data_IF_393285742274
#
_entry.id   IF_393285742274
#
_cell.length_a   1.000
_cell.length_b   1.000
_cell.length_c   1.000
_cell.angle_alpha   90.00
_cell.angle_beta   90.00
_cell.angle_gamma   90.00
#
_symmetry.space_group_name_H-M   'P 1'
#
loop_
_entity.id
_entity.type
_entity.pdbx_description
1 polymer ?
#
# COMPACT_ATOMS: atom_id res chain seq x y z
N UNK A 1 60.32 16.85 30.18
CA UNK A 1 59.69 17.85 29.08
C UNK A 1 59.21 17.48 28.06
N UNK A 2 57.82 16.60 27.77
CA UNK A 2 57.93 16.16 26.61
C UNK A 2 56.32 17.41 26.62
N UNK A 3 56.09 17.84 25.76
CA UNK A 3 54.85 18.92 25.29
C UNK A 3 54.00 18.34 24.81
N UNK A 4 53.33 17.84 25.23
CA UNK A 4 52.17 17.18 24.64
C UNK A 4 51.05 18.72 23.12
N UNK A 5 51.63 17.74 22.26
CA UNK A 5 50.97 19.00 20.79
C UNK A 5 49.55 18.56 20.83
N UNK A 6 48.18 18.87 21.85
CA UNK A 6 47.15 18.78 21.31
C UNK A 6 46.97 20.09 20.17
N UNK A 7 47.05 19.24 18.69
CA UNK A 7 46.35 20.11 17.70
C UNK A 7 44.92 20.35 18.27
N UNK A 8 44.46 21.22 18.56
CA UNK A 8 43.17 21.86 18.43
C UNK A 8 42.36 22.66 17.04
N UNK A 9 41.46 21.36 16.67
CA UNK A 9 41.65 22.37 15.56
C UNK A 9 40.47 23.77 15.30
N UNK A 10 40.82 24.67 14.64
CA UNK A 10 40.83 25.70 14.87
C UNK A 10 39.24 26.53 14.36
N UNK A 11 38.77 26.74 15.45
CA UNK A 11 37.62 27.39 15.96
C UNK A 11 36.71 27.58 14.35
N UNK A 12 37.44 28.33 13.73
CA UNK A 12 37.04 28.54 12.31
C UNK A 12 36.41 27.67 11.24
N UNK A 13 37.04 26.00 11.52
CA UNK A 13 36.61 25.12 10.64
C UNK A 13 35.35 24.58 11.14
N UNK A 14 35.75 24.17 12.45
CA UNK A 14 33.83 23.94 12.88
C UNK A 14 32.81 24.39 12.47
N UNK A 15 33.27 26.21 12.26
CA UNK A 15 31.83 26.92 11.95
C UNK A 15 31.58 27.17 10.65
N UNK A 16 32.64 26.68 9.69
CA UNK A 16 32.44 26.61 8.36
C UNK A 16 31.47 25.15 8.07
N UNK A 17 31.85 23.92 8.65
CA UNK A 17 31.51 22.73 8.96
C UNK A 17 30.09 22.55 9.31
N UNK A 18 29.62 23.64 10.09
CA UNK A 18 28.29 23.40 10.70
C UNK A 18 27.75 24.46 9.99
N UNK A 19 28.35 25.50 9.08
CA UNK A 19 27.26 25.96 8.28
C UNK A 19 26.82 25.27 6.80
N UNK A 20 27.59 24.13 6.80
CA UNK A 20 27.57 23.52 5.73
C UNK A 20 26.44 22.55 5.83
N UNK A 21 26.61 22.14 7.02
CA UNK A 21 25.58 21.03 7.78
C UNK A 21 23.79 22.01 7.42
N UNK A 22 24.33 23.22 7.72
CA UNK A 22 22.99 24.07 8.09
C UNK A 22 22.07 24.09 6.54
N UNK A 23 23.08 24.60 5.46
CA UNK A 23 22.58 24.66 3.93
C UNK A 23 22.25 23.34 3.83
N UNK A 24 22.54 22.13 3.85
CA UNK A 24 22.28 20.76 3.56
C UNK A 24 20.61 20.63 4.46
N UNK A 25 20.67 20.95 5.87
CA UNK A 25 19.56 21.19 6.40
C UNK A 25 18.09 21.43 5.81
N UNK A 26 18.57 22.89 5.66
CA UNK A 26 17.75 23.43 4.81
C UNK A 26 17.39 23.43 3.57
N UNK A 27 18.01 22.76 2.88
CA UNK A 27 18.05 21.96 1.37
C UNK A 27 16.58 20.64 1.63
N UNK A 28 16.77 20.05 2.70
CA UNK A 28 15.86 18.94 3.15
C UNK A 28 14.55 19.81 3.92
N UNK A 29 14.73 20.42 4.38
CA UNK A 29 13.43 21.17 5.02
C UNK A 29 13.22 21.77 3.48
N UNK A 30 13.18 22.27 2.64
CA UNK A 30 12.93 22.83 1.62
C UNK A 30 12.26 21.62 0.64
N UNK A 31 13.03 20.31 0.64
CA UNK A 31 12.18 19.33 -0.37
C UNK A 31 11.01 19.17 0.96
N UNK A 32 10.72 18.70 2.00
CA UNK A 32 10.30 18.00 2.88
C UNK A 32 9.04 18.79 3.23
N UNK A 33 9.28 19.77 3.19
CA UNK A 33 8.33 20.76 3.55
C UNK A 33 7.77 21.27 2.17
N UNK A 34 7.75 21.87 0.91
CA UNK A 34 7.69 22.38 -0.16
C UNK A 34 6.04 22.85 0.01
N UNK A 35 5.33 21.62 0.31
CA UNK A 35 3.70 22.31 -0.07
C UNK A 35 3.04 23.41 1.02
N UNK A 36 4.10 23.57 2.30
CA UNK A 36 4.14 24.81 3.27
C UNK A 36 3.97 25.65 2.08
N UNK A 37 5.06 26.11 1.81
CA UNK A 37 5.27 27.33 0.84
C UNK A 37 5.27 27.40 -0.19
N UNK A 38 4.64 26.06 -1.30
CA UNK A 38 4.14 26.48 -2.40
C UNK A 38 3.04 25.77 -2.57
N UNK A 39 2.15 26.14 -3.33
CA UNK A 39 0.47 25.48 -3.81
C UNK A 39 0.62 24.09 -4.34
N UNK A 40 -0.32 23.10 -4.15
CA UNK A 40 -0.73 21.75 -4.94
C UNK A 40 -0.46 22.04 -6.26
N UNK A 41 -0.90 23.42 -6.84
CA UNK A 41 -0.69 23.42 -8.56
C UNK A 41 0.83 23.50 -9.23
N UNK A 42 1.48 24.19 -8.13
CA UNK A 42 2.80 23.65 -8.04
C UNK A 42 3.43 22.35 -8.20
N UNK A 43 3.15 21.21 -7.91
CA UNK A 43 3.54 20.00 -7.52
C UNK A 43 4.69 19.80 -8.49
N UNK A 44 4.11 20.05 -10.04
CA UNK A 44 4.72 19.20 -11.27
C UNK A 44 6.36 20.05 -11.38
N UNK A 45 6.43 21.46 -10.13
CA UNK A 45 7.98 21.76 -10.41
C UNK A 45 8.99 21.57 -9.10
N UNK A 46 8.32 20.77 -7.79
CA UNK A 46 8.82 20.41 -7.11
C UNK A 46 10.10 19.94 -7.38
N UNK A 47 9.98 18.58 -8.28
CA UNK A 47 11.37 18.03 -8.68
C UNK A 47 12.46 19.14 -9.29
N UNK A 48 11.90 19.67 -9.74
CA UNK A 48 13.11 20.88 -10.26
C UNK A 48 13.67 21.99 -9.66
N UNK A 49 12.78 22.50 -8.85
CA UNK A 49 12.82 23.56 -8.00
C UNK A 49 14.10 22.79 -6.61
N UNK A 50 13.49 21.71 -6.62
CA UNK A 50 14.81 20.73 -5.43
C UNK A 50 16.06 20.31 -6.10
N UNK A 51 15.72 20.35 -7.11
CA UNK A 51 17.19 20.14 -8.17
C UNK A 51 18.03 21.55 -7.90
N UNK A 52 17.77 22.21 -8.28
CA UNK A 52 18.19 23.37 -8.52
C UNK A 52 18.67 24.07 -7.19
N UNK A 53 18.01 23.96 -6.08
CA UNK A 53 18.54 24.24 -4.65
C UNK A 53 19.57 23.09 -4.32
N UNK A 54 19.38 21.62 -4.60
CA UNK A 54 20.53 21.09 -4.70
C UNK A 54 21.73 21.28 -5.26
N UNK A 55 21.80 22.47 -6.36
CA UNK A 55 22.95 22.56 -7.48
C UNK A 55 23.97 24.05 -6.75
N UNK A 56 22.85 24.66 -6.13
CA UNK A 56 23.10 26.06 -5.68
C UNK A 56 24.34 25.39 -4.01
N UNK A 57 23.20 24.32 -3.39
CA UNK A 57 24.04 23.99 -2.13
C UNK A 57 25.23 23.05 -2.41
N UNK A 58 25.41 22.56 -3.13
CA UNK A 58 26.70 21.61 -3.91
C UNK A 58 27.66 22.69 -4.80
N UNK A 59 27.45 23.85 -4.92
CA UNK A 59 28.30 24.38 -5.68
C UNK A 59 28.69 25.13 -4.63
N UNK A 60 28.76 25.68 -3.10
CA UNK A 60 28.82 26.22 -1.87
C UNK A 60 29.66 25.38 -1.31
N UNK A 61 29.67 23.86 -1.12
CA UNK A 61 30.14 22.94 -1.14
C UNK A 61 31.12 22.61 -1.49
N UNK A 62 31.14 22.71 -3.16
CA UNK A 62 32.46 22.58 -4.02
C UNK A 62 33.71 23.90 -3.52
N UNK A 63 33.16 24.84 -3.64
CA UNK A 63 33.86 26.20 -3.64
C UNK A 63 35.29 25.57 -2.21
N UNK A 64 34.72 24.63 -1.33
CA UNK A 64 35.46 24.45 -0.08
C UNK A 64 36.08 23.13 0.30
N UNK A 65 35.86 22.41 -0.95
CA UNK A 65 36.38 20.89 -1.30
C UNK A 65 37.56 20.32 -1.19
N UNK A 66 38.52 21.38 -1.54
CA UNK A 66 40.26 21.48 -1.33
C UNK A 66 40.60 21.62 0.07
N UNK A 67 39.66 22.17 1.04
CA UNK A 67 40.17 22.80 2.23
C UNK A 67 39.71 21.17 3.10
N UNK A 68 38.08 20.67 2.96
CA UNK A 68 37.51 19.66 3.50
C UNK A 68 37.42 18.27 3.26
N UNK A 69 37.85 18.03 2.12
CA UNK A 69 37.60 16.71 1.40
C UNK A 69 38.05 15.77 2.22
N UNK A 70 39.15 16.10 2.93
CA UNK A 70 39.27 15.03 4.47
C UNK A 70 38.64 14.97 5.69
N UNK A 71 37.87 16.10 5.83
CA UNK A 71 36.91 15.77 6.95
C UNK A 71 35.57 15.07 6.82
N UNK A 72 35.79 14.14 7.49
CA UNK A 72 33.54 13.53 7.48
C UNK A 72 32.48 13.75 7.91
N UNK A 73 32.62 15.20 8.45
CA UNK A 73 31.52 15.86 8.33
C UNK A 73 31.44 16.49 7.14
N UNK A 74 32.25 17.29 5.97
CA UNK A 74 32.02 17.39 5.14
C UNK A 74 31.29 16.29 4.07
N UNK A 75 32.36 15.21 4.08
CA UNK A 75 31.59 14.00 3.43
C UNK A 75 30.57 13.86 3.36
N UNK A 76 30.03 13.81 4.68
CA UNK A 76 28.53 13.38 5.29
C UNK A 76 27.26 14.51 4.52
N UNK A 77 27.81 15.53 4.24
CA UNK A 77 26.88 16.82 3.91
C UNK A 77 27.35 16.95 2.55
N UNK A 78 28.27 16.47 2.10
CA UNK A 78 28.00 16.22 0.29
C UNK A 78 27.73 15.24 -0.08
N UNK A 79 27.68 14.09 0.78
CA UNK A 79 26.84 12.94 0.33
C UNK A 79 25.21 13.25 0.38
N UNK A 80 24.76 13.97 1.58
CA UNK A 80 23.16 14.34 1.98
C UNK A 80 22.95 14.99 0.10
N UNK A 81 23.65 16.12 0.52
CA UNK A 81 23.29 16.90 -0.76
C UNK A 81 22.83 16.56 -2.10
N UNK A 82 23.34 15.37 -2.66
CA UNK A 82 23.54 14.83 -3.64
C UNK A 82 22.55 13.84 -3.40
N UNK A 83 22.10 13.07 -2.34
CA UNK A 83 20.97 12.19 -1.61
C UNK A 83 20.03 13.10 -2.00
N UNK A 84 19.60 14.27 -1.85
CA UNK A 84 18.31 14.83 -1.68
C UNK A 84 17.38 14.80 -3.08
N UNK A 85 18.08 14.27 -4.34
CA UNK A 85 17.46 14.15 -5.64
C UNK A 85 17.06 12.15 -5.46
N UNK A 86 15.95 12.23 -6.47
CA UNK A 86 15.54 10.64 -6.48
C UNK A 86 16.50 9.47 -6.66
N UNK A 87 17.03 9.89 -7.70
CA UNK A 87 18.14 9.13 -8.28
C UNK A 87 19.29 8.82 -7.85
N UNK A 88 20.08 7.84 -8.19
CA UNK A 88 21.36 7.10 -7.52
C UNK A 88 22.56 8.27 -8.10
N UNK A 89 23.55 8.26 -7.25
CA UNK A 89 24.58 9.17 -7.29
C UNK A 89 26.40 8.45 -6.93
N UNK A 90 26.35 8.17 -7.75
CA UNK A 90 28.07 7.56 -7.66
C UNK A 90 29.06 8.42 -7.18
N UNK A 91 28.91 9.92 -7.04
CA UNK A 91 29.89 10.36 -5.87
C UNK A 91 29.11 10.24 -4.92
N UNK A 92 27.59 10.52 -4.53
CA UNK A 92 27.28 10.48 -3.02
C UNK A 92 28.11 9.50 -2.66
N UNK A 93 27.94 7.87 -3.32
CA UNK A 93 28.01 6.63 -2.91
C UNK A 93 29.32 6.89 -2.81
N UNK A 94 30.19 7.17 -3.13
CA UNK A 94 31.94 7.39 -2.76
C UNK A 94 32.10 8.27 -1.39
N UNK A 95 31.56 9.61 -1.46
CA UNK A 95 31.63 10.52 -0.41
C UNK A 95 31.41 9.45 0.90
N UNK A 96 30.22 9.09 1.25
CA UNK A 96 29.42 8.08 2.18
C UNK A 96 30.60 7.14 2.39
N UNK A 97 30.38 6.09 1.48
CA UNK A 97 31.52 5.61 1.88
C UNK A 97 33.00 5.15 2.12
N UNK A 98 33.38 6.56 2.27
CA UNK A 98 34.93 7.23 2.69
C UNK A 98 34.17 7.56 4.09
N UNK A 99 33.04 8.49 4.24
CA UNK A 99 32.79 9.00 5.73
C UNK A 99 32.68 8.01 6.93
N UNK A 100 32.11 6.56 6.39
CA UNK A 100 31.60 5.44 7.19
C UNK A 100 32.92 4.46 7.44
N UNK A 101 34.19 4.92 6.84
CA UNK A 101 35.01 4.16 6.97
C UNK A 101 36.16 5.22 7.69
N UNK A 102 35.80 6.43 7.50
CA UNK A 102 36.82 7.59 8.43
C UNK A 102 36.41 7.36 9.98
N UNK A 103 34.91 7.07 10.01
CA UNK A 103 34.30 7.20 11.34
C UNK A 103 32.72 5.97 11.25
N UNK A 104 33.22 5.20 11.51
CA UNK A 104 32.79 3.63 11.68
C UNK A 104 31.16 4.05 12.79
N UNK A 105 31.59 4.85 13.53
CA UNK A 105 30.25 5.58 14.72
C UNK A 105 28.93 6.54 13.78
N UNK A 106 29.56 6.98 12.60
CA UNK A 106 28.45 8.10 11.81
C UNK A 106 27.21 7.19 11.47
N UNK A 107 26.49 7.27 12.73
CA UNK A 107 25.10 7.04 11.97
C UNK A 107 24.12 7.10 10.98
N UNK A 108 24.28 8.72 10.25
CA UNK A 108 23.50 9.27 9.22
C UNK A 108 24.71 9.24 8.25
N UNK A 109 25.73 8.57 8.57
CA UNK A 109 26.16 8.71 7.53
C UNK A 109 25.68 6.81 6.50
N UNK A 110 26.03 5.99 7.64
CA UNK A 110 25.10 4.77 7.46
C UNK A 110 23.56 4.75 6.36
N UNK A 111 22.99 5.49 7.26
CA UNK A 111 21.69 5.92 6.77
C UNK A 111 21.21 6.40 5.49
N UNK A 112 22.53 6.95 5.51
CA UNK A 112 22.69 7.92 4.11
C UNK A 112 22.90 7.26 2.87
N UNK A 113 24.00 6.41 3.35
CA UNK A 113 24.51 5.51 2.21
C UNK A 113 24.02 4.29 1.92
N UNK A 114 22.81 3.88 2.91
CA UNK A 114 21.67 2.63 2.96
C UNK A 114 20.99 2.98 1.65
N UNK A 115 20.82 4.38 2.20
CA UNK A 115 19.39 5.13 0.93
C UNK A 115 19.90 5.28 -0.23
N UNK A 116 21.44 5.35 -0.69
CA UNK A 116 21.80 5.22 -2.08
C UNK A 116 22.14 4.01 -2.75
N UNK A 117 22.18 2.98 -1.45
CA UNK A 117 22.40 1.43 -2.04
C UNK A 117 20.53 1.47 -2.79
N UNK A 118 19.80 1.12 -1.57
CA UNK A 118 18.15 1.33 -1.88
C UNK A 118 17.88 1.76 -3.44
N UNK A 119 18.54 3.22 -3.86
CA UNK A 119 18.13 4.00 -5.09
C UNK A 119 19.18 3.43 -6.35
N UNK A 120 20.08 2.67 -6.08
CA UNK A 120 21.08 1.51 -7.05
C UNK A 120 20.09 0.49 -7.19
N UNK A 121 19.02 0.07 -6.54
CA UNK A 121 18.48 -1.42 -6.54
C UNK A 121 19.15 -2.06 -5.70
N UNK A 122 20.17 -2.45 -4.79
CA UNK A 122 21.01 -3.32 -3.91
C UNK A 122 20.32 -2.76 -2.54
N UNK A 123 19.25 -3.86 -2.22
CA UNK A 123 18.67 -4.30 -1.32
C UNK A 123 19.58 -4.83 -0.33
N UNK A 124 20.20 -5.29 -0.51
CA UNK A 124 21.41 -6.13 0.40
C UNK A 124 22.31 -5.11 0.73
N UNK A 125 22.92 -3.98 -0.01
CA UNK A 125 23.79 -3.18 0.79
C UNK A 125 23.53 -2.40 1.35
N UNK A 126 21.61 -2.11 1.48
CA UNK A 126 21.44 -0.89 1.80
C UNK A 126 20.59 -1.55 3.57
N UNK A 127 20.11 -3.18 2.85
CA UNK A 127 20.08 -3.70 4.52
C UNK A 127 21.33 -3.57 5.37
N UNK A 128 22.47 -4.11 4.81
CA UNK A 128 23.73 -3.98 5.32
C UNK A 128 23.77 -2.63 6.44
N UNK A 129 24.06 -1.62 5.67
CA UNK A 129 24.27 -0.40 6.36
C UNK A 129 23.10 0.19 7.19
N UNK A 130 21.46 -0.05 7.38
CA UNK A 130 20.61 0.01 8.48
C UNK A 130 21.01 -0.86 9.44
N UNK A 131 21.38 -2.14 9.34
CA UNK A 131 21.62 -2.74 10.44
C UNK A 131 23.12 -2.55 10.57
N UNK A 132 24.14 -1.88 9.81
CA UNK A 132 25.46 -1.49 11.08
C UNK A 132 25.22 -0.13 11.53
N UNK A 133 23.71 0.94 11.04
CA UNK A 133 23.82 1.64 11.70
C UNK A 133 23.20 1.44 13.00
N UNK A 134 22.33 0.52 13.62
CA UNK A 134 21.59 -0.17 14.40
C UNK A 134 22.55 -0.73 15.28
N UNK A 135 23.46 -1.14 14.82
CA UNK A 135 24.70 -1.50 15.65
C UNK A 135 26.08 -0.68 16.24
N UNK A 136 25.70 0.75 16.36
CA UNK A 136 26.45 2.05 16.77
C UNK A 136 24.92 2.56 17.80
N UNK A 137 24.39 2.72 17.04
CA UNK A 137 23.37 3.28 18.31
C UNK A 137 21.92 3.15 17.27
N UNK A 138 20.53 2.89 18.26
CA UNK A 138 19.76 2.77 18.11
C UNK A 138 19.14 4.03 17.71
N UNK A 139 18.28 4.23 16.74
CA UNK A 139 17.95 5.34 15.87
C UNK A 139 16.81 5.36 14.99
N UNK A 140 15.85 6.04 15.24
CA UNK A 140 14.30 5.66 14.22
C UNK A 140 14.44 5.91 12.61
N UNK A 141 15.42 6.84 12.10
CA UNK A 141 15.71 6.52 10.53
C UNK A 141 16.21 5.27 9.95
N UNK A 142 17.35 4.70 10.73
CA UNK A 142 17.64 2.87 10.74
C UNK A 142 16.34 2.26 10.69
N UNK A 143 16.00 2.17 11.73
CA UNK A 143 14.78 1.46 12.04
C UNK A 143 13.03 1.51 11.02
N UNK A 144 12.90 2.41 10.47
CA UNK A 144 12.27 3.28 9.57
C UNK A 144 12.72 2.43 8.24
N UNK A 145 13.90 2.66 7.80
CA UNK A 145 14.80 2.45 6.33
C UNK A 145 14.84 0.63 6.37
N UNK A 146 15.53 0.36 7.58
CA UNK A 146 15.16 -1.40 7.23
C UNK A 146 14.21 -1.65 7.31
N UNK A 147 12.92 -1.45 7.78
CA UNK A 147 11.14 -2.13 7.82
C UNK A 147 11.44 -1.56 6.33
N UNK A 148 11.49 -0.62 5.66
CA UNK A 148 10.94 -0.58 4.14
C UNK A 148 11.59 -1.42 3.27
N UNK A 149 13.17 -1.72 3.41
CA UNK A 149 13.89 -2.97 3.17
C UNK A 149 13.65 -4.08 3.05
N UNK A 150 13.42 -4.51 4.40
CA UNK A 150 12.71 -6.22 4.97
C UNK A 150 11.62 -6.57 4.13
N UNK A 151 10.50 -5.98 3.73
CA UNK A 151 9.53 -5.85 3.07
C UNK A 151 9.42 -5.98 1.19
N UNK A 152 10.38 -5.69 0.93
CA UNK A 152 11.19 -5.45 -0.84
C UNK A 152 11.96 -6.36 -0.66
N UNK A 153 12.97 -7.09 0.32
CA UNK A 153 14.22 -8.25 -0.07
C UNK A 153 13.29 -9.29 -1.10
N UNK A 154 14.26 -9.76 -1.93
CA UNK A 154 14.09 -10.85 -2.62
C UNK A 154 13.70 -11.86 -1.63
N UNK A 155 12.64 -13.21 -1.56
CA UNK A 155 12.58 -13.82 -0.79
C UNK A 155 12.94 -15.67 -1.15
N UNK A 156 13.21 -16.52 -0.80
CA UNK A 156 13.76 -17.82 -1.82
C UNK A 156 11.78 -18.42 -1.77
N UNK A 157 11.20 -18.57 -0.72
CA UNK A 157 9.90 -18.90 -0.78
C UNK A 157 9.19 -17.87 0.17
N UNK A 158 7.70 -18.37 -0.22
CA UNK A 158 6.65 -17.66 0.66
C UNK A 158 7.02 -17.50 2.24
N UNK A 159 7.21 -18.26 2.96
CA UNK A 159 7.14 -18.68 4.48
C UNK A 159 8.82 -17.72 4.82
N UNK A 160 9.67 -17.53 3.78
CA UNK A 160 11.14 -16.52 4.37
C UNK A 160 10.20 -15.34 4.01
N UNK A 161 9.56 -14.97 2.53
CA UNK A 161 8.92 -13.59 2.61
C UNK A 161 8.01 -13.45 3.97
N UNK A 162 7.15 -14.24 4.77
CA UNK A 162 6.15 -13.77 5.92
C UNK A 162 7.35 -13.36 7.26
N UNK A 163 8.32 -13.96 7.19
CA UNK A 163 9.55 -13.87 8.44
C UNK A 163 9.51 -12.12 8.01
N UNK A 164 10.01 -11.90 6.82
CA UNK A 164 10.59 -11.06 6.31
C UNK A 164 9.92 -9.62 6.37
N UNK A 165 8.39 -9.64 6.04
CA UNK A 165 7.35 -8.51 6.44
C UNK A 165 7.00 -8.80 8.10
N UNK A 166 7.23 -9.93 8.67
CA UNK A 166 6.67 -9.57 10.31
C UNK A 166 8.05 -8.89 10.95
N UNK A 167 9.41 -8.91 10.97
CA UNK A 167 10.50 -8.14 11.05
C UNK A 167 10.15 -6.56 10.42
N UNK A 168 9.79 -6.54 9.71
CA UNK A 168 8.98 -5.17 8.86
C UNK A 168 8.49 -4.33 9.68
N UNK A 169 7.43 -5.17 10.46
CA UNK A 169 6.52 -4.58 11.27
C UNK A 169 7.01 -4.46 12.70
N UNK A 170 7.98 -5.38 13.22
CA UNK A 170 8.54 -5.04 14.44
C UNK A 170 9.53 -4.09 14.51
N UNK A 171 10.09 -3.36 13.16
CA UNK A 171 11.15 -1.99 12.95
C UNK A 171 10.60 -1.16 13.19
N UNK A 172 9.63 -1.03 12.26
CA UNK A 172 8.39 0.27 12.36
C UNK A 172 7.82 0.30 13.72
N UNK A 173 7.35 -0.52 14.25
CA UNK A 173 6.81 -0.47 15.75
C UNK A 173 8.10 0.43 16.37
N UNK A 174 9.14 -0.06 16.59
CA UNK A 174 9.91 0.30 17.16
C UNK A 174 10.76 1.79 16.86
N UNK A 175 10.32 1.98 15.97
CA UNK A 175 10.40 3.38 15.21
C UNK A 175 9.85 4.22 15.78
N UNK A 176 8.29 3.59 15.83
CA UNK A 176 7.06 4.65 16.64
C UNK A 176 7.56 4.61 18.20
N UNK A 177 8.04 3.87 18.66
CA UNK A 177 8.07 4.10 20.00
C UNK A 177 9.19 4.91 20.44
N UNK A 178 10.08 5.21 19.26
CA UNK A 178 11.51 6.17 19.95
C UNK A 178 10.98 7.57 20.07
N UNK A 179 9.90 7.53 18.89
CA UNK A 179 9.33 9.00 18.62
C UNK A 179 7.93 8.65 18.29
N UNK A 180 6.65 9.18 19.14
CA UNK A 180 5.50 8.54 18.68
C UNK A 180 4.89 10.06 18.10
N UNK A 181 5.53 10.73 18.11
CA UNK A 181 4.91 12.14 16.89
C UNK A 181 5.61 12.42 15.70
N UNK A 182 6.76 11.10 15.08
CA UNK A 182 7.02 11.15 14.02
C UNK A 182 6.37 10.57 13.02
N UNK A 183 5.23 11.43 12.46
CA UNK A 183 4.73 11.30 10.98
C UNK A 183 5.16 10.32 10.00
N UNK A 184 6.58 10.23 9.88
CA UNK A 184 7.31 9.08 8.91
C UNK A 184 7.03 7.91 9.44
N UNK A 185 7.63 7.90 10.95
CA UNK A 185 7.23 6.31 11.41
C UNK A 185 5.74 5.60 11.68
N UNK A 186 4.66 6.62 12.09
CA UNK A 186 3.30 5.85 12.21
C UNK A 186 3.51 5.60 10.20
N UNK A 187 3.10 6.61 9.11
CA UNK A 187 3.39 6.00 7.72
C UNK A 187 4.09 4.56 7.38
N UNK A 188 5.62 4.94 7.78
CA UNK A 188 6.11 3.35 7.66
C UNK A 188 5.15 2.23 8.11
N UNK A 189 5.20 2.37 10.11
CA UNK A 189 4.35 1.00 10.23
C UNK A 189 2.94 0.85 9.44
N UNK A 190 2.15 2.01 9.34
CA UNK A 190 0.78 1.73 8.03
C UNK A 190 1.26 0.61 6.65
N UNK A 191 2.71 1.21 5.79
CA UNK A 191 2.99 0.36 4.78
C UNK A 191 3.42 -1.21 5.30
N UNK A 192 3.93 -0.98 6.55
CA UNK A 192 4.04 -2.13 6.83
C UNK A 192 3.28 -3.42 7.48
N UNK A 193 1.89 -2.90 7.87
CA UNK A 193 0.78 -3.28 8.42
C UNK A 193 -0.13 -3.91 6.56
N UNK A 194 -0.10 -2.85 5.59
CA UNK A 194 -0.45 -3.23 4.82
C UNK A 194 0.31 -4.36 3.99
N UNK A 195 1.86 -4.77 4.21
CA UNK A 195 2.63 -5.59 3.67
C UNK A 195 1.93 -7.01 4.49
N UNK A 196 1.76 -7.11 5.72
CA UNK A 196 1.18 -8.28 6.52
C UNK A 196 0.04 -8.13 6.37
N UNK A 197 -0.86 -7.56 5.92
CA UNK A 197 -2.59 -7.59 5.60
C UNK A 197 -2.45 -8.77 4.63
N UNK A 198 -1.47 -8.36 3.30
CA UNK A 198 -1.94 -8.91 2.50
C UNK A 198 -0.87 -10.48 2.18
N UNK A 199 0.24 -10.50 3.18
CA UNK A 199 0.68 -11.85 3.52
C UNK A 199 0.42 -12.76 4.19
N UNK A 200 -0.81 -12.26 5.15
CA UNK A 200 -1.40 -13.37 6.02
C UNK A 200 -3.03 -13.61 6.06
N UNK A 201 -3.28 -13.49 4.58
CA UNK A 201 -4.67 -13.72 4.40
C UNK A 201 -5.83 -12.90 4.92
N UNK A 202 -5.01 -11.62 4.58
CA UNK A 202 -6.04 -10.48 4.88
C UNK A 202 -6.77 -10.22 6.11
N UNK A 203 -6.34 -10.84 7.43
CA UNK A 203 -7.28 -10.45 8.65
C UNK A 203 -7.61 -9.11 8.59
N UNK A 204 -8.99 -8.56 8.36
CA UNK A 204 -9.87 -7.21 9.03
C UNK A 204 -8.62 -6.62 9.95
N UNK A 205 -8.42 -7.10 10.97
CA UNK A 205 -7.59 -6.36 12.23
C UNK A 205 -6.24 -5.66 11.76
N UNK A 206 -5.85 -6.46 10.56
CA UNK A 206 -4.53 -5.68 10.23
C UNK A 206 -4.77 -4.41 9.15
N UNK A 207 -5.88 -4.93 8.39
CA UNK A 207 -6.12 -3.44 7.63
C UNK A 207 -6.62 -2.21 8.81
N UNK A 208 -7.42 -1.93 9.36
CA UNK A 208 -7.74 -1.17 10.63
C UNK A 208 -6.46 -1.25 10.99
N UNK A 209 -5.64 -1.33 11.71
CA UNK A 209 -4.65 -1.17 12.14
C UNK A 209 -3.10 -0.34 11.16
N UNK A 210 -3.52 -1.14 9.96
CA UNK A 210 -2.87 0.22 8.70
C UNK A 210 -3.71 1.74 8.42
N UNK A 211 -4.76 1.15 8.46
CA UNK A 211 -5.61 2.58 8.50
C UNK A 211 -5.08 3.42 9.63
N UNK A 212 -5.56 2.98 10.70
CA UNK A 212 -5.22 3.57 12.18
C UNK A 212 -3.56 4.12 11.87
N UNK A 213 -3.16 3.59 11.48
CA UNK A 213 -1.08 4.21 11.51
C UNK A 213 -1.44 5.51 10.66
N UNK A 214 -1.77 5.44 8.81
CA UNK A 214 -2.05 6.57 8.66
C UNK A 214 -2.34 7.47 8.99
N UNK A 215 -3.51 7.24 9.24
CA UNK A 215 -4.67 8.77 10.25
C UNK A 215 -3.48 9.01 11.58
N UNK A 216 -2.67 8.19 11.94
CA UNK A 216 -2.00 9.07 13.08
C UNK A 216 -0.95 9.51 12.60
N UNK A 217 -0.24 8.89 11.45
CA UNK A 217 1.00 9.63 10.76
C UNK A 217 0.51 11.52 10.28
N UNK A 218 -0.93 11.16 9.85
CA UNK A 218 -1.33 12.69 9.39
C UNK A 218 -2.14 13.65 10.49
N UNK A 219 -2.00 12.91 11.57
CA UNK A 219 -2.67 13.47 13.14
C UNK A 219 -1.42 14.27 13.62
N UNK A 220 -0.16 13.47 13.76
CA UNK A 220 0.46 13.87 14.55
C UNK A 220 1.91 15.08 13.64
N UNK A 221 1.46 14.68 12.48
CA UNK A 221 3.22 15.30 11.58
C UNK A 221 2.04 15.71 10.10
N UNK A 222 2.03 17.48 9.99
CA UNK A 222 1.11 18.01 8.73
C UNK A 222 2.15 17.48 7.60
N UNK A 223 3.22 17.73 7.62
CA UNK A 223 3.92 17.49 6.57
C UNK A 223 3.57 15.96 5.37
N UNK A 224 3.14 15.15 6.66
CA UNK A 224 2.54 13.74 6.09
C UNK A 224 1.20 14.03 5.10
N UNK A 225 0.01 14.67 5.62
CA UNK A 225 -0.98 14.73 4.26
C UNK A 225 -0.49 15.46 2.89
N UNK A 226 1.25 15.61 2.87
CA UNK A 226 1.40 15.88 1.60
C UNK A 226 2.51 15.04 1.13
N UNK A 227 2.13 13.36 1.96
CA UNK A 227 3.18 12.63 0.91
C UNK A 227 2.51 11.28 0.07
N UNK A 228 2.60 11.93 -1.01
CA UNK A 228 1.85 11.42 -2.54
C UNK A 228 1.80 9.96 -2.12
N UNK A 229 2.46 8.93 -1.75
CA UNK A 229 2.85 7.29 -1.14
C UNK A 229 1.93 6.73 -0.23
N UNK A 230 1.62 7.79 0.30
CA UNK A 230 0.95 7.48 1.89
C UNK A 230 -0.84 7.39 0.90
N UNK A 231 -1.22 8.63 0.45
CA UNK A 231 -2.30 8.36 -0.33
C UNK A 231 -2.55 7.35 -0.79
N UNK A 232 -1.61 7.00 -1.92
CA UNK A 232 -2.05 5.92 -2.77
C UNK A 232 -1.92 4.49 -2.19
N UNK A 233 -0.92 4.14 -1.47
CA UNK A 233 -0.48 3.00 -0.29
C UNK A 233 -2.10 2.91 0.42
N UNK A 234 -3.07 4.16 1.08
CA UNK A 234 -4.03 3.83 1.94
C UNK A 234 -5.32 3.90 1.18
N UNK A 235 -4.99 4.37 -0.21
CA UNK A 235 -6.31 4.19 -1.52
C UNK A 235 -5.96 2.68 -1.49
N UNK A 236 -5.21 2.16 -1.96
CA UNK A 236 -5.09 0.68 -2.17
C UNK A 236 -5.49 -0.13 -1.65
N UNK A 237 -5.61 -0.17 0.05
CA UNK A 237 -6.15 -0.89 0.94
C UNK A 237 -7.50 -0.49 1.11
N UNK A 238 -8.21 0.90 0.63
CA UNK A 238 -9.08 1.29 0.47
C UNK A 238 -10.48 0.31 -0.71
N UNK A 239 -9.81 0.28 -1.64
CA UNK A 239 -10.18 -0.27 -2.88
C UNK A 239 -10.28 -1.64 -2.49
N UNK A 240 -9.04 -2.20 -1.70
CA UNK A 240 -9.44 -3.88 -1.50
C UNK A 240 -10.97 -4.01 -0.51
N UNK A 241 -10.95 -3.48 0.86
CA UNK A 241 -11.80 -3.48 1.64
C UNK A 241 -13.25 -2.65 0.87
N UNK A 242 -13.52 -2.10 -0.22
CA UNK A 242 -14.37 -1.82 -1.39
C UNK A 242 -14.61 -0.63 -0.47
N UNK A 243 -14.21 0.35 0.16
CA UNK A 243 -14.53 1.71 0.78
C UNK A 243 -13.76 2.55 -0.82
N UNK A 244 -14.88 2.15 -2.27
CA UNK A 244 -14.37 2.89 -3.31
C UNK A 244 -14.36 4.24 -3.27
N UNK A 245 -15.09 5.16 -2.32
CA UNK A 245 -15.07 6.66 -2.99
C UNK A 245 -13.63 6.87 -2.06
N UNK A 246 -13.21 6.69 -0.82
CA UNK A 246 -12.03 6.81 -0.55
C UNK A 246 -10.82 6.19 -0.88
N UNK A 247 -10.92 5.77 -1.81
CA UNK A 247 -9.79 4.90 -2.80
C UNK A 247 -9.67 6.02 -3.94
N UNK A 248 -10.70 6.50 -4.36
CA UNK A 248 -10.52 7.27 -5.31
C UNK A 248 -10.40 9.03 -5.08
N UNK A 249 -10.78 9.07 -3.85
CA UNK A 249 -10.17 10.44 -3.12
C UNK A 249 -8.77 10.40 -2.95
N UNK A 250 -8.15 9.48 -2.34
CA UNK A 250 -6.60 9.00 -2.22
C UNK A 250 -6.03 8.88 -3.75
N UNK A 251 -6.34 8.12 -4.49
CA UNK A 251 -5.52 8.07 -6.03
C UNK A 251 -5.61 10.00 -6.50
N UNK A 252 -6.65 10.36 -6.34
CA UNK A 252 -7.08 11.91 -7.18
C UNK A 252 -5.72 12.60 -6.18
N UNK A 253 -5.57 12.49 -4.74
CA UNK A 253 -4.38 13.09 -4.22
C UNK A 253 -3.25 13.16 -4.13
N UNK A 254 -2.95 11.15 -4.02
CA UNK A 254 -1.48 11.17 -4.31
C UNK A 254 -1.40 11.87 -6.21
N UNK A 255 -1.97 11.85 -7.16
CA UNK A 255 -1.62 12.36 -8.57
C UNK A 255 -1.95 13.79 -8.08
N UNK A 256 -2.40 14.72 -7.34
CA UNK A 256 -2.20 16.31 -7.03
C UNK A 256 -1.26 16.58 -6.37
N UNK A 257 -0.49 15.41 -5.78
CA UNK A 257 0.71 15.90 -5.13
C UNK A 257 2.04 15.52 -5.82
N UNK A 258 1.77 14.54 -6.62
CA UNK A 258 3.05 14.25 -7.67
C UNK A 258 2.43 13.56 -9.07
N UNK A 259 2.17 15.27 -9.72
CA UNK A 259 2.00 14.72 -11.16
C UNK A 259 2.93 14.34 -12.48
N UNK A 260 4.05 13.61 -11.64
CA UNK A 260 4.90 12.74 -12.96
C UNK A 260 4.91 11.56 -12.40
N UNK A 261 3.94 11.46 -11.37
CA UNK A 261 3.59 9.64 -11.02
C UNK A 261 2.38 9.33 -11.99
N UNK A 262 2.46 8.30 -12.59
CA UNK A 262 1.65 7.65 -13.62
C UNK A 262 0.41 6.77 -12.82
N UNK A 263 1.28 6.12 -11.61
CA UNK A 263 0.46 5.00 -11.87
C UNK A 263 -1.10 5.18 -10.51
N UNK A 264 -1.42 6.73 -9.82
CA UNK A 264 -2.29 7.21 -9.50
C UNK A 264 -3.49 7.75 -10.15
N UNK A 265 -2.90 8.52 -11.53
CA UNK A 265 -4.40 8.69 -12.19
C UNK A 265 -4.54 7.71 -12.90
N UNK A 266 -4.03 6.79 -13.43
CA UNK A 266 -4.47 5.29 -14.11
C UNK A 266 -5.54 4.27 -13.21
N UNK A 267 -4.50 4.68 -11.93
CA UNK A 267 -5.50 3.71 -10.95
C UNK A 267 -7.31 4.40 -10.48
N UNK A 268 -6.93 5.45 -10.30
CA UNK A 268 -8.28 6.73 -10.56
C UNK A 268 -9.39 6.41 -11.60
N UNK A 269 -8.35 6.44 -12.87
CA UNK A 269 -9.11 5.75 -14.24
C UNK A 269 -9.86 4.44 -14.14
N UNK A 270 -9.00 3.82 -14.28
CA UNK A 270 -9.25 2.14 -14.18
C UNK A 270 -10.47 1.91 -12.55
N UNK A 271 -10.59 2.21 -11.78
CA UNK A 271 -11.32 2.51 -10.69
C UNK A 271 -12.56 3.02 -11.38
N UNK A 272 -12.77 3.91 -12.10
CA UNK A 272 -14.01 4.96 -12.33
C UNK A 272 -14.74 4.03 -13.43
N UNK A 273 -13.91 3.56 -14.33
CA UNK A 273 -14.23 2.59 -15.54
C UNK A 273 -14.90 1.16 -14.89
N UNK A 274 -14.17 0.83 -14.08
CA UNK A 274 -15.05 -0.27 -13.43
C UNK A 274 -15.72 0.10 -12.73
N UNK A 275 -16.35 1.11 -11.76
CA UNK A 275 -17.63 0.95 -11.17
C UNK A 275 -18.48 1.44 -12.19
N UNK A 276 -18.36 2.36 -13.08
CA UNK A 276 -19.73 2.62 -14.41
C UNK A 276 -20.06 1.02 -15.06
N UNK A 277 -19.35 0.34 -15.39
CA UNK A 277 -19.13 -0.92 -15.81
C UNK A 277 -20.31 -1.78 -15.02
N UNK A 278 -19.94 -2.14 -13.58
CA UNK A 278 -20.10 -2.81 -12.81
C UNK A 278 -21.65 -2.06 -12.46
N UNK A 279 -22.14 -0.61 -12.63
CA UNK A 279 -23.48 -0.53 -12.23
C UNK A 279 -24.05 -0.76 -13.07
N UNK A 280 -23.67 -0.56 -14.80
CA UNK A 280 -24.23 -0.83 -15.99
C UNK A 280 -24.85 -2.10 -16.02
N UNK A 281 -23.83 -2.87 -15.91
CA UNK A 281 -24.11 -4.26 -16.17
C UNK A 281 -25.23 -4.58 -14.94
N UNK A 282 -25.21 -4.37 -13.57
CA UNK A 282 -26.32 -4.36 -12.41
C UNK A 282 -27.53 -3.93 -13.02
N UNK A 283 -27.46 -3.09 -13.07
CA UNK A 283 -28.75 -2.22 -14.02
C UNK A 283 -29.66 -3.03 -15.01
N UNK A 284 -28.61 -3.72 -16.23
CA UNK A 284 -29.07 -3.90 -17.45
C UNK A 284 -28.95 -5.84 -17.23
N UNK A 285 -29.13 -6.07 -15.87
CA UNK A 285 -28.67 -7.52 -15.69
C UNK A 285 -27.86 -8.41 -16.60
N UNK A 286 -26.29 -7.95 -16.92
CA UNK A 286 -25.39 -8.52 -17.89
C UNK A 286 -26.56 -8.20 -19.22
N UNK A 287 -27.07 -7.53 -19.73
CA UNK A 287 -27.60 -7.33 -21.24
C UNK A 287 -28.29 -8.72 -21.23
N UNK A 288 -28.79 -9.26 -20.38
CA UNK A 288 -29.44 -10.67 -20.63
C UNK A 288 -31.17 -10.83 -21.13
N UNK A 289 -30.96 -11.14 -22.33
CA UNK A 289 -32.79 -11.23 -22.83
C UNK A 289 -33.50 -11.51 -22.52
N UNK A 290 -34.43 -11.22 -21.95
CA UNK A 290 -35.71 -11.13 -21.03
C UNK A 290 -36.14 -12.52 -20.76
N UNK A 291 -36.22 -13.22 -22.42
CA UNK A 291 -36.56 -15.01 -22.68
C UNK A 291 -35.56 -15.85 -21.55
N UNK A 292 -34.63 -15.19 -22.16
CA UNK A 292 -33.34 -15.83 -21.65
C UNK A 292 -33.38 -15.97 -20.24
N UNK A 293 -33.23 -14.70 -19.28
CA UNK A 293 -33.39 -14.60 -18.24
C UNK A 293 -34.23 -15.47 -17.48
N UNK A 294 -35.67 -15.24 -17.84
CA UNK A 294 -37.04 -16.19 -17.16
C UNK A 294 -36.84 -17.90 -17.39
N UNK A 295 -35.73 -18.13 -18.35
CA UNK A 295 -35.87 -19.33 -18.37
C UNK A 295 -34.37 -20.03 -17.71
N UNK A 296 -33.17 -19.17 -17.74
CA UNK A 296 -32.40 -19.19 -16.23
C UNK A 296 -33.16 -19.40 -14.88
N UNK A 297 -34.11 -18.46 -14.91
CA UNK A 297 -34.62 -18.42 -13.24
C UNK A 297 -35.81 -19.19 -13.14
N UNK A 298 -36.21 -19.77 -13.99
CA UNK A 298 -37.03 -21.25 -14.14
C UNK A 298 -36.40 -23.02 -13.79
N UNK A 299 -35.27 -22.64 -14.17
CA UNK A 299 -34.26 -23.65 -13.33
C UNK A 299 -33.93 -23.38 -12.02
N UNK A 300 -34.02 -22.25 -11.29
CA UNK A 300 -33.35 -22.13 -9.77
C UNK A 300 -34.36 -22.75 -9.02
N UNK A 301 -34.03 -23.60 -8.69
CA UNK A 301 -34.81 -24.37 -7.60
C UNK A 301 -33.79 -24.62 -6.19
N UNK A 302 -34.29 -25.16 -4.92
CA UNK A 302 -33.53 -25.44 -3.50
C UNK A 302 -33.01 -27.10 -3.94
N UNK A 303 -32.55 -27.30 -4.72
CA UNK A 303 -31.52 -28.59 -4.76
C UNK A 303 -30.61 -27.67 -5.04
N UNK A 304 -30.10 -26.67 -5.74
CA UNK A 304 -28.86 -26.05 -5.91
C UNK A 304 -28.75 -25.73 -4.52
N UNK A 305 -29.55 -25.48 -3.23
CA UNK A 305 -28.48 -25.38 -2.54
C UNK A 305 -27.59 -26.20 -1.50
N UNK A 306 -27.50 -27.53 -2.42
CA UNK A 306 -26.81 -28.72 -2.49
C UNK A 306 -26.20 -28.91 -0.70
N UNK A 307 -24.69 -28.90 -0.09
CA UNK A 307 -24.18 -29.14 0.96
C UNK A 307 -25.36 -28.30 1.68
N UNK A 308 -25.69 -26.57 1.80
CA UNK A 308 -26.08 -25.84 2.59
C UNK A 308 -27.37 -26.61 3.26
N UNK A 309 -28.39 -26.62 2.28
CA UNK A 309 -29.77 -27.74 3.19
C UNK A 309 -29.20 -29.24 4.40
N UNK A 310 -28.11 -29.31 4.20
CA UNK A 310 -28.29 -30.50 5.21
C UNK A 310 -27.93 -29.62 6.75
N UNK A 311 -28.72 -30.58 7.42
CA UNK A 311 -28.69 -30.05 8.78
C UNK A 311 -27.11 -30.59 9.72
N UNK A 312 -26.25 -30.73 8.61
CA UNK A 312 -24.68 -31.03 9.15
C UNK A 312 -23.48 -30.22 8.83
N UNK A 313 -24.40 -29.22 7.66
CA UNK A 313 -23.61 -27.98 7.30
C UNK A 313 -22.83 -27.81 8.01
N UNK A 314 -21.75 -27.32 7.91
CA UNK A 314 -20.83 -26.06 8.45
C UNK A 314 -20.45 -24.70 7.73
N UNK A 315 -21.10 -23.88 8.18
CA UNK A 315 -21.09 -22.24 7.80
C UNK A 315 -19.44 -21.99 8.21
N UNK A 316 -19.34 -21.07 7.06
CA UNK A 316 -17.87 -20.53 7.50
C UNK A 316 -17.91 -19.78 8.96
N UNK A 317 -18.43 -19.37 9.20
CA UNK A 317 -18.47 -19.03 10.54
C UNK A 317 -18.41 -19.76 12.04
N UNK A 318 -18.80 -20.88 11.49
CA UNK A 318 -18.76 -22.08 12.00
C UNK A 318 -19.86 -23.00 12.70
N UNK A 319 -21.01 -22.22 12.35
CA UNK A 319 -22.51 -22.42 12.82
C UNK A 319 -22.68 -23.45 12.34
N UNK A 320 -23.19 -24.59 12.71
CA UNK A 320 -23.48 -26.11 12.44
C UNK A 320 -25.18 -26.39 11.73
N UNK A 321 -26.07 -26.56 10.95
CA UNK A 321 -26.70 -26.35 10.32
C UNK A 321 -27.56 -25.88 8.72
N UNK A 322 -28.81 -26.45 8.53
CA UNK A 322 -28.97 -25.72 7.51
C UNK A 322 -29.28 -24.65 7.50
N UNK A 323 -28.96 -23.73 5.92
CA UNK A 323 -28.95 -22.56 5.79
C UNK A 323 -30.44 -22.24 5.11
N UNK A 324 -31.41 -21.40 5.56
CA UNK A 324 -32.70 -20.48 5.09
C UNK A 324 -32.02 -19.99 3.66
N UNK A 325 -32.65 -20.53 2.67
CA UNK A 325 -32.50 -19.72 1.36
C UNK A 325 -33.44 -18.07 1.22
N UNK A 326 -32.71 -17.26 1.27
CA UNK A 326 -33.26 -15.53 0.92
C UNK A 326 -33.27 -15.27 -0.25
N UNK A 327 -34.34 -14.34 -0.60
CA UNK A 327 -34.14 -13.32 -1.68
C UNK A 327 -32.89 -12.03 -1.99
N UNK A 328 -32.45 -11.66 -2.57
CA UNK A 328 -31.29 -10.80 -2.84
C UNK A 328 -31.92 -9.32 -2.49
N UNK A 329 -33.32 -8.74 -2.71
CA UNK A 329 -33.79 -7.89 -1.61
C UNK A 329 -34.11 -8.10 -0.26
N UNK A 330 -34.37 -9.32 0.46
CA UNK A 330 -34.60 -9.30 1.91
C UNK A 330 -33.00 -9.72 2.68
N UNK A 331 -31.67 -9.25 2.32
CA UNK A 331 -31.04 -9.12 2.73
C UNK A 331 -30.19 -7.86 3.18
N UNK A 332 -30.06 -7.79 4.88
CA UNK A 332 -30.01 -7.25 5.71
C UNK A 332 -27.89 -6.89 5.88
N UNK A 333 -27.65 -5.56 5.02
CA UNK A 333 -26.52 -5.23 5.10
C UNK A 333 -26.11 -5.58 6.28
N UNK A 334 -24.53 -5.85 6.04
CA UNK A 334 -23.36 -6.80 6.92
C UNK A 334 -23.78 -8.13 6.68
N UNK A 335 -23.62 -9.32 7.81
CA UNK A 335 -23.29 -10.55 7.90
C UNK A 335 -24.81 -10.86 8.20
N UNK A 336 -25.22 -11.79 7.33
CA UNK A 336 -26.47 -12.48 6.96
C UNK A 336 -26.12 -13.95 7.57
N UNK A 337 -26.20 -13.79 9.02
CA UNK A 337 -26.32 -15.05 9.69
C UNK A 337 -27.45 -16.51 9.62
N UNK A 338 -26.44 -17.63 9.08
CA UNK A 338 -27.98 -18.55 8.86
C UNK A 338 -28.72 -18.49 7.56
N UNK A 339 -28.93 -17.40 6.75
CA UNK A 339 -29.36 -17.78 5.56
C UNK A 339 -28.31 -18.16 3.96
N UNK A 340 -28.96 -18.99 2.83
CA UNK A 340 -28.02 -18.53 2.20
C UNK A 340 -28.52 -17.46 0.73
N UNK A 341 -27.81 -16.96 0.16
CA UNK A 341 -28.26 -16.19 -0.46
C UNK A 341 -27.68 -17.46 -2.50
N UNK A 342 -28.95 -17.21 -2.93
CA UNK A 342 -28.89 -18.40 -4.55
C UNK A 342 -29.50 -17.13 -5.61
N UNK A 343 -29.26 -17.52 -6.82
CA UNK A 343 -29.58 -16.82 -8.24
C UNK A 343 -28.53 -17.35 -9.45
N UNK A 344 -28.73 -16.55 -10.34
CA UNK A 344 -27.97 -17.05 -11.78
C UNK A 344 -27.04 -16.03 -11.84
N UNK A 345 -25.90 -16.37 -12.29
CA UNK A 345 -24.76 -15.87 -13.11
C UNK A 345 -25.37 -15.12 -14.28
N UNK A 346 -25.83 -13.51 -14.30
CA UNK A 346 -25.55 -13.06 -16.01
C UNK A 346 -24.60 -12.22 -16.04
N UNK A 347 -23.21 -11.77 -15.57
CA UNK A 347 -22.03 -11.28 -16.20
C UNK A 347 -21.36 -11.60 -15.61
N UNK A 348 -20.23 -11.38 -16.08
CA UNK A 348 -18.78 -11.51 -15.20
C UNK A 348 -17.59 -10.85 -15.58
N UNK A 349 -17.08 -10.07 -14.41
CA UNK A 349 -15.71 -9.63 -15.00
C UNK A 349 -14.85 -9.81 -13.55
N UNK A 350 -13.16 -9.87 -15.07
CA UNK A 350 -12.21 -9.74 -14.00
C UNK A 350 -11.50 -8.50 -13.72
N UNK A 351 -11.48 -8.03 -12.27
CA UNK A 351 -10.64 -6.88 -12.02
C UNK A 351 -9.16 -6.80 -13.17
N UNK A 352 -8.82 -5.71 -13.20
CA UNK A 352 -7.56 -5.57 -13.04
C UNK A 352 -6.69 -5.50 -11.83
N UNK A 353 -5.26 -6.14 -11.95
CA UNK A 353 -4.81 -6.15 -10.87
C UNK A 353 -4.66 -7.51 -10.09
N UNK A 354 -6.22 -8.39 -10.33
CA UNK A 354 -6.45 -9.55 -9.95
C UNK A 354 -6.89 -9.04 -7.91
N UNK A 355 -7.23 -7.63 -7.68
CA UNK A 355 -8.07 -8.01 -6.40
C UNK A 355 -9.01 -8.51 -6.60
N UNK A 356 -10.15 -8.90 -7.13
CA UNK A 356 -11.09 -10.02 -6.88
C UNK A 356 -11.70 -9.81 -8.44
N UNK A 357 -12.95 -11.28 -8.63
CA UNK A 357 -13.07 -11.66 -9.59
C UNK A 357 -14.68 -11.54 -9.18
N UNK A 358 -15.24 -10.61 -10.10
CA UNK A 358 -16.68 -9.69 -9.83
C UNK A 358 -17.46 -10.76 -10.98
N UNK A 359 -18.90 -11.10 -10.55
CA UNK A 359 -20.10 -11.09 -11.05
C UNK A 359 -21.42 -10.81 -11.01
N UNK A 360 -21.89 -10.50 -11.69
CA UNK A 360 -23.50 -10.58 -11.27
C UNK A 360 -24.51 -11.38 -11.43
N UNK A 361 -25.36 -11.87 -9.83
CA UNK A 361 -26.58 -12.68 -9.97
C UNK A 361 -27.60 -12.12 -9.66
N UNK A 362 -28.63 -12.72 -10.57
CA UNK A 362 -29.95 -12.38 -10.03
C UNK A 362 -30.76 -13.74 -9.54
N UNK A 363 -31.88 -13.06 -8.64
CA UNK A 363 -32.31 -13.97 -7.98
C UNK A 363 -33.78 -14.15 -8.77
N UNK A 364 -34.85 -15.05 -7.66
CA UNK A 364 -36.05 -14.90 -8.53
C UNK A 364 -36.96 -13.83 -8.27
N UNK A 365 -36.87 -12.95 -7.48
CA UNK A 365 -37.93 -11.97 -7.96
C UNK A 365 -36.68 -10.55 -9.11
N UNK A 366 -36.28 -11.25 -9.53
CA UNK A 366 -35.26 -10.72 -10.25
C UNK A 366 -34.52 -9.63 -10.03
N UNK A 367 -33.91 -9.19 -8.66
CA UNK A 367 -33.55 -8.27 -7.98
C UNK A 367 -31.31 -8.92 -8.71
N UNK A 368 -30.46 -7.93 -9.22
CA UNK A 368 -29.85 -8.08 -9.50
C UNK A 368 -28.31 -7.39 -8.41
N UNK A 369 -27.31 -8.24 -8.14
CA UNK A 369 -26.51 -7.94 -7.40
C UNK A 369 -24.94 -8.12 -8.25
N UNK A 370 -24.28 -7.03 -7.94
CA UNK A 370 -22.67 -8.02 -8.10
C UNK A 370 -22.07 -8.66 -6.93
N UNK A 371 -21.57 -9.91 -6.90
CA UNK A 371 -20.57 -10.92 -5.98
C UNK A 371 -19.31 -10.77 -6.52
N UNK A 372 -18.45 -9.62 -5.07
CA UNK A 372 -16.81 -9.75 -5.47
C UNK A 372 -16.10 -10.67 -4.49
N UNK A 373 -16.06 -11.90 -5.23
CA UNK A 373 -15.30 -12.51 -4.80
C UNK A 373 -12.85 -12.64 -4.98
N UNK A 374 -12.55 -12.62 -3.82
CA UNK A 374 -11.39 -12.17 -3.46
C UNK A 374 -10.77 -13.65 -3.20
N UNK A 375 -9.33 -13.68 -3.44
CA UNK A 375 -8.12 -14.56 -3.33
C UNK A 375 -8.57 -15.67 -4.32
N UNK A 376 -8.71 -15.47 -5.52
CA UNK A 376 -9.29 -16.26 -6.70
C UNK A 376 -7.95 -16.81 -7.40
N UNK A 377 -7.79 -18.14 -7.54
CA UNK A 377 -6.92 -18.44 -8.68
C UNK A 377 -7.16 -18.19 -9.95
N UNK A 378 -6.36 -17.94 -11.00
CA UNK A 378 -6.55 -17.22 -12.31
C UNK A 378 -6.93 -17.96 -13.35
N UNK A 379 -7.40 -19.30 -12.91
CA UNK A 379 -7.76 -20.71 -13.60
C UNK A 379 -9.58 -20.55 -13.11
N UNK A 380 -10.12 -19.99 -12.41
CA UNK A 380 -11.21 -20.01 -11.43
C UNK A 380 -11.86 -18.78 -12.21
N UNK A 381 -13.26 -18.96 -12.20
CA UNK A 381 -14.61 -18.05 -12.32
C UNK A 381 -15.95 -18.85 -12.58
N UNK A 382 -17.11 -18.07 -12.65
CA UNK A 382 -18.46 -18.79 -12.55
C UNK A 382 -18.97 -18.15 -14.46
N UNK A 383 -19.82 -19.46 -14.53
CA UNK A 383 -19.84 -18.96 -16.51
C UNK A 383 -21.51 -18.45 -16.01
N UNK A 384 -22.19 -17.46 -16.84
CA UNK A 384 -23.75 -16.96 -17.32
C UNK A 384 -24.42 -18.36 -17.36
N UNK A 385 -25.03 -18.61 -16.22
CA UNK A 385 -26.27 -19.38 -16.33
C UNK A 385 -25.99 -20.52 -15.22
N UNK A 386 -24.71 -20.45 -14.59
CA UNK A 386 -24.80 -21.35 -13.49
C UNK A 386 -25.43 -20.60 -12.17
N UNK A 387 -25.75 -21.63 -11.48
CA UNK A 387 -26.57 -21.44 -10.09
C UNK A 387 -25.25 -21.12 -9.08
N UNK A 388 -25.51 -20.25 -8.55
CA UNK A 388 -24.56 -19.78 -7.35
C UNK A 388 -25.09 -19.63 -6.04
N UNK A 389 -24.93 -20.14 -4.82
CA UNK A 389 -25.08 -19.97 -3.29
C UNK A 389 -24.18 -19.37 -2.75
N UNK A 390 -24.13 -18.57 -2.37
CA UNK A 390 -23.82 -17.76 -1.06
C UNK A 390 -24.24 -18.10 0.31
N UNK A 391 -23.41 -19.04 1.28
CA UNK A 391 -23.40 -19.13 2.84
C UNK A 391 -23.50 -17.75 3.11
N UNK A 392 -24.46 -17.74 4.56
CA UNK A 392 -23.90 -16.03 5.17
C UNK A 392 -23.61 -14.67 4.70
N UNK A 393 -24.30 -14.29 3.53
CA UNK A 393 -23.70 -13.67 2.77
C UNK A 393 -23.19 -11.99 3.62
N UNK A 394 -22.04 -11.67 3.27
CA UNK A 394 -21.66 -10.48 3.22
C UNK A 394 -22.26 -9.16 2.46
N UNK A 395 -23.41 -8.37 2.58
CA UNK A 395 -24.32 -7.31 2.04
C UNK A 395 -23.15 -6.21 2.25
N UNK A 396 -22.90 -4.92 1.47
CA UNK A 396 -22.37 -3.65 1.32
C UNK A 396 -23.41 -3.04 0.30
N UNK A 397 -23.68 -1.73 0.77
CA UNK A 397 -24.62 -0.89 0.06
C UNK A 397 -23.36 0.42 -0.54
N UNK A 398 -22.63 0.74 -1.57
CA UNK A 398 -22.07 1.57 -2.41
C UNK A 398 -23.12 2.56 -2.65
N UNK A 399 -22.52 4.03 -2.16
CA UNK A 399 -23.12 4.88 -2.84
C UNK A 399 -21.70 6.17 -2.76
N UNK A 400 -21.27 6.32 -4.22
CA UNK A 400 -20.15 6.90 -4.02
C UNK A 400 -20.62 7.98 -5.04
N UNK A 401 -20.07 8.95 -4.73
CA UNK A 401 -20.02 10.38 -5.81
C UNK A 401 -18.44 11.18 -5.52
N UNK A 402 -17.73 10.95 -6.88
CA UNK A 402 -16.55 11.33 -6.89
C UNK A 402 -16.51 12.39 -8.60
N UNK A 403 -15.93 13.41 -8.11
CA UNK A 403 -16.02 14.44 -9.36
C UNK A 403 -17.52 14.53 -10.00
N UNK A 404 -17.94 14.30 -10.97
CA UNK A 404 -19.29 14.74 -11.49
C UNK A 404 -19.93 13.51 -11.74
N UNK A 405 -19.48 12.09 -10.79
CA UNK A 405 -19.74 10.87 -11.25
C UNK A 405 -20.69 10.53 -9.81
N UNK A 406 -21.52 9.52 -9.99
CA UNK A 406 -22.21 9.06 -8.76
C UNK A 406 -22.68 7.34 -9.20
N UNK A 407 -22.13 6.49 -8.19
CA UNK A 407 -22.27 5.32 -8.71
C UNK A 407 -23.25 4.77 -7.09
N UNK A 408 -24.47 3.85 -7.45
CA UNK A 408 -25.41 3.38 -6.30
C UNK A 408 -25.42 2.13 -6.64
N UNK A 409 -25.09 0.79 -5.88
CA UNK A 409 -25.13 -0.16 -6.07
C UNK A 409 -25.16 -0.93 -4.64
N UNK A 410 -25.52 -2.29 -4.78
CA UNK A 410 -25.25 -3.44 -3.61
C UNK A 410 -24.60 -4.35 -4.44
N UNK A 411 -23.31 -4.53 -3.17
CA UNK A 411 -22.76 -6.02 -3.33
C UNK A 411 -22.69 -6.94 -2.37
N UNK A 412 -22.06 -8.02 -2.73
CA UNK A 412 -22.02 -9.17 -1.70
C UNK A 412 -20.89 -9.37 -2.15
N UNK A 413 -20.25 -9.30 -1.01
CA UNK A 413 -18.00 -9.51 -0.25
C UNK A 413 -18.36 -11.02 -0.07
N UNK A 414 -17.32 -11.59 -0.70
CA UNK A 414 -16.89 -13.28 -0.66
C UNK A 414 -15.45 -13.19 -0.55
N UNK A 415 -14.88 -13.88 0.62
CA UNK A 415 -13.29 -13.98 0.66
C UNK A 415 -12.29 -15.17 0.10
N UNK A 416 -13.25 -15.60 -0.09
CA UNK A 416 -12.74 -17.02 -1.00
C UNK A 416 -13.56 -17.57 -1.68
N UNK A 417 -13.39 -18.04 -3.17
CA UNK A 417 -14.38 -18.70 -3.79
C UNK A 417 -14.61 -20.24 -3.09
N UNK A 418 -13.87 -20.81 -1.85
CA UNK A 418 -14.65 -21.75 -1.37
C UNK A 418 -15.52 -21.95 -0.49
N UNK A 419 -15.91 -20.62 -0.02
CA UNK A 419 -16.94 -20.30 0.61
C UNK A 419 -18.42 -20.13 -0.63
N UNK A 420 -18.09 -20.65 -1.85
CA UNK A 420 -19.43 -20.59 -2.93
C UNK A 420 -19.44 -22.17 -2.79
N UNK A 421 -20.93 -22.46 -3.43
CA UNK A 421 -21.62 -23.51 -3.97
C UNK A 421 -22.22 -22.94 -5.92
N UNK A 422 -21.23 -23.88 -6.86
CA UNK A 422 -21.43 -23.36 -8.04
C UNK A 422 -22.51 -24.85 -8.70
N UNK A 423 -23.18 -24.37 -9.28
CA UNK A 423 -24.46 -25.62 -9.49
C UNK A 423 -24.25 -27.18 -8.84
N UNK A 424 -24.46 -26.72 -7.07
CA UNK A 424 -24.81 -27.47 -6.18
C UNK A 424 -23.78 -28.32 -5.78
N UNK A 425 -22.13 -27.49 -6.00
CA UNK A 425 -21.15 -28.34 -5.59
C UNK A 425 -19.97 -27.26 -5.22
N UNK A 426 -19.44 -27.67 -4.07
CA UNK A 426 -18.36 -26.59 -3.40
C UNK A 426 -17.21 -26.73 -4.08
N UNK A 427 -16.25 -25.60 -4.26
CA UNK A 427 -14.96 -25.39 -4.69
C UNK A 427 -14.10 -25.88 -4.50
N UNK A 428 -13.08 -26.67 -5.30
CA UNK A 428 -12.23 -27.17 -4.91
C UNK A 428 -10.70 -26.27 -4.40
N UNK A 429 -10.00 -26.73 -3.50
CA UNK A 429 -8.94 -25.69 -2.24
C UNK A 429 -7.67 -24.95 -3.87
N UNK A 430 -7.76 -25.83 -5.17
CA UNK A 430 -7.15 -24.80 -6.13
C UNK A 430 -7.53 -23.85 -6.61
N UNK A 431 -8.93 -23.54 -6.50
CA UNK A 431 -9.70 -22.22 -6.94
C UNK A 431 -8.86 -21.24 -5.65
N UNK A 432 -8.54 -21.28 -5.20
CA UNK A 432 -7.68 -20.37 -3.79
C UNK A 432 -6.24 -19.79 -3.75
N UNK A 433 -6.30 -18.48 -3.99
CA UNK A 433 -4.84 -17.84 -4.08
C UNK A 433 -5.31 -16.73 -3.23
N UNK A 434 -4.35 -16.62 -2.47
CA UNK A 434 -3.83 -15.41 -1.51
C UNK A 434 -3.64 -14.06 -2.49
N UNK A 435 -4.54 -13.01 -2.09
CA UNK A 435 -4.50 -11.57 -2.54
C UNK A 435 -2.92 -11.37 -2.69
N UNK A 436 -2.36 -10.82 -3.73
CA UNK A 436 -0.96 -9.79 -3.03
C UNK A 436 -1.40 -8.88 -4.00
N UNK A 437 -0.57 -7.52 -3.74
CA UNK A 437 0.01 -6.24 -4.01
C UNK A 437 1.47 -5.84 -4.26
N UNK A 438 2.01 -6.11 -5.84
CA UNK A 438 3.03 -5.43 -6.39
C UNK A 438 2.71 -4.28 -5.90
N UNK A 439 3.67 -3.62 -4.44
CA UNK A 439 4.56 -2.41 -4.50
C UNK A 439 5.55 -2.46 -5.62
N UNK A 440 5.52 -1.60 -6.79
CA UNK A 440 7.02 -0.73 -7.15
C UNK A 440 7.81 -0.67 -6.06
N UNK A 441 9.57 -1.15 -6.01
CA UNK A 441 10.13 -0.23 -5.27
C UNK A 441 10.01 0.97 -5.92
N UNK A 442 9.66 2.09 -5.09
CA UNK A 442 9.90 3.38 -5.12
C UNK A 442 10.64 3.90 -4.01
N UNK A 443 11.91 4.78 -4.20
CA UNK A 443 12.30 5.00 -2.92
C UNK A 443 11.35 6.27 -2.91
N UNK A 444 10.80 5.74 -1.76
CA UNK A 444 9.71 7.07 -0.97
C UNK A 444 10.31 7.90 -0.35
#
# INVERSE_FOLDING_TARGET
MAEDEKSGEPATDNNELQVFKELVDELYNFRDCYFETHSVEEAGRKQSDVAQEMEKTLKKLEEKEDVYEHKTEFLLQKGRCLNVAPGFSAVAEKCLSRAVKLEPGLVDGWNTLGEQYWKKGDLIGSKNCFTGALQQSKNKVSLRNLSMVLRQLPAVNSDAHSKQVMESVDMARLAVQLDVTDGTSWYILGNAYVSLFFNCGQNPQLSQQALSAYAQSEKVDRAACCYPELHFNRATLFQYEEMFGCALEGYSRAAALDPGWEDPPEKEKTLLEYLEKVTDLVQKKGTVKARRLRNMLSNLNTSALGPCSSPQFRSPTGRVGSLEPRTLSSLSHGHNAGVAALGKVVFSMASEGRMSFAFGMVDSEETCMVVMVYNTANSWGVLIGDSVVIPEPQLKRHSITHKDKSFDFKSIRVDSPLLLIVNGKKQNVNSQIAASVSYKPQCE
#
